data_IF_661421831915
#
_entry.id   IF_661421831915
#
_cell.length_a   1.000
_cell.length_b   1.000
_cell.length_c   1.000
_cell.angle_alpha   90.00
_cell.angle_beta   90.00
_cell.angle_gamma   90.00
#
_symmetry.space_group_name_H-M   'P 1'
#
loop_
_entity.id
_entity.type
_entity.pdbx_description
1 polymer ?
#
# COMPACT_ATOMS: atom_id res chain seq x y z
N UNK A 1 39.41 0.95 20.29
CA UNK A 1 38.88 0.25 20.23
C UNK A 1 37.80 0.97 19.64
N UNK A 2 36.96 0.98 18.63
CA UNK A 2 35.74 1.09 18.47
C UNK A 2 34.78 0.02 18.76
N UNK A 3 33.87 0.48 19.93
CA UNK A 3 32.84 0.12 20.33
C UNK A 3 31.65 0.18 19.52
N UNK A 4 31.34 -0.97 19.02
CA UNK A 4 30.06 -1.41 18.45
C UNK A 4 29.02 -1.87 19.68
N UNK A 5 28.50 -1.18 20.48
CA UNK A 5 27.99 -1.62 21.38
C UNK A 5 26.05 -0.81 21.02
N UNK A 6 25.17 -1.14 20.23
CA UNK A 6 24.06 -0.99 20.35
C UNK A 6 23.21 0.47 20.25
N UNK A 7 24.07 1.44 19.69
CA UNK A 7 22.80 2.20 19.32
C UNK A 7 22.97 2.75 17.95
N UNK A 8 21.80 2.19 17.42
CA UNK A 8 22.16 2.49 15.99
C UNK A 8 22.68 3.64 15.23
N UNK A 9 23.46 4.80 15.93
CA UNK A 9 23.58 5.88 15.90
C UNK A 9 25.45 5.82 15.60
N UNK A 10 25.39 4.21 15.80
CA UNK A 10 27.01 3.70 15.89
C UNK A 10 27.05 3.15 14.82
N UNK A 11 25.96 2.65 14.16
CA UNK A 11 26.13 1.92 12.91
C UNK A 11 26.08 2.93 11.53
N UNK A 12 25.17 3.95 12.10
CA UNK A 12 25.61 4.80 10.92
C UNK A 12 26.63 5.67 11.06
N UNK A 13 27.17 5.72 11.97
CA UNK A 13 28.50 6.86 12.21
C UNK A 13 29.81 6.13 12.34
N UNK A 14 30.21 5.51 10.83
CA UNK A 14 31.11 4.93 10.24
C UNK A 14 32.43 5.62 10.26
N UNK A 15 32.34 6.81 10.32
CA UNK A 15 33.84 7.56 10.52
C UNK A 15 33.66 8.53 11.69
N UNK A 16 35.01 9.32 12.06
CA UNK A 16 35.14 10.18 12.81
C UNK A 16 34.52 11.75 12.34
N UNK A 17 34.48 11.78 11.20
CA UNK A 17 33.79 12.86 10.51
C UNK A 17 32.88 12.15 9.82
N UNK A 18 31.42 13.19 9.46
CA UNK A 18 30.49 12.87 8.60
C UNK A 18 30.88 13.51 7.39
N UNK A 19 29.98 12.70 6.44
CA UNK A 19 30.22 13.01 5.33
C UNK A 19 29.51 14.76 5.36
N UNK A 20 29.83 15.75 4.44
CA UNK A 20 29.13 17.16 4.36
C UNK A 20 28.46 16.79 3.23
N UNK A 21 28.33 15.90 2.19
CA UNK A 21 27.33 15.99 0.92
C UNK A 21 26.74 14.49 1.57
N UNK A 22 25.28 14.18 1.23
CA UNK A 22 24.97 12.76 0.87
C UNK A 22 25.30 12.31 -0.57
N UNK A 23 25.36 10.88 -0.75
CA UNK A 23 25.89 10.58 -2.30
C UNK A 23 25.24 11.14 -2.92
N UNK A 24 25.41 11.06 -4.26
CA UNK A 24 24.10 11.18 -5.05
C UNK A 24 23.41 9.80 -5.51
N UNK A 25 22.48 10.11 -6.17
CA UNK A 25 21.26 8.53 -5.93
C UNK A 25 20.51 8.66 -5.25
N UNK A 26 20.53 8.77 -4.14
CA UNK A 26 19.79 8.49 -2.64
C UNK A 26 18.32 9.04 -3.30
N UNK A 27 17.08 7.98 -3.29
CA UNK A 27 15.43 8.95 -3.40
C UNK A 27 15.29 8.64 -2.12
N UNK A 28 14.30 9.41 -1.50
CA UNK A 28 13.01 8.73 -0.55
C UNK A 28 12.14 8.44 -1.53
N UNK A 29 11.76 7.47 -1.22
CA UNK A 29 10.90 7.12 -2.05
C UNK A 29 9.15 6.89 -1.31
N UNK A 30 8.47 7.50 -1.60
CA UNK A 30 6.98 8.02 -1.73
C UNK A 30 6.47 6.90 -0.96
N UNK A 31 5.42 6.92 -0.26
CA UNK A 31 4.36 6.33 0.07
C UNK A 31 3.55 6.03 -0.93
N UNK A 32 2.31 4.44 -1.61
CA UNK A 32 1.89 4.95 -2.21
C UNK A 32 0.42 4.55 -1.82
N UNK A 33 0.29 3.99 -0.74
CA UNK A 33 -0.74 3.45 -0.35
C UNK A 33 -1.04 4.06 1.20
N UNK A 34 -2.09 4.35 1.73
CA UNK A 34 -1.97 5.36 3.10
C UNK A 34 -3.34 4.50 3.70
N UNK A 35 -3.05 4.22 5.03
CA UNK A 35 -4.38 4.01 5.57
C UNK A 35 -4.38 4.37 7.20
N UNK A 36 -5.48 4.26 7.76
CA UNK A 36 -5.27 5.27 9.19
C UNK A 36 -5.17 3.72 9.86
N UNK A 37 -4.95 3.86 11.03
CA UNK A 37 -4.18 2.93 11.86
C UNK A 37 -4.84 2.88 13.54
N UNK A 38 -5.57 2.64 14.11
CA UNK A 38 -6.16 2.85 15.09
C UNK A 38 -6.30 1.83 16.64
N UNK A 39 -5.98 1.76 17.63
CA UNK A 39 -6.27 0.89 18.61
C UNK A 39 -7.32 1.19 19.20
N UNK A 40 -7.60 -0.34 19.18
CA UNK A 40 -9.24 -0.65 19.80
C UNK A 40 -9.23 0.14 21.26
N UNK A 41 -8.16 -0.04 22.39
CA UNK A 41 -8.30 0.34 23.35
C UNK A 41 -7.81 2.39 23.49
N UNK A 42 -7.80 3.12 23.52
CA UNK A 42 -7.74 4.58 23.94
C UNK A 42 -5.97 4.55 24.42
N UNK A 43 -5.54 3.83 25.55
CA UNK A 43 -5.43 3.78 26.50
C UNK A 43 -3.73 3.28 25.96
N UNK A 44 -3.96 2.47 24.57
CA UNK A 44 -2.73 1.84 23.80
C UNK A 44 -2.60 2.94 22.83
N UNK A 45 -2.73 4.32 22.72
CA UNK A 45 -2.34 5.21 21.79
C UNK A 45 -0.58 5.39 22.09
N UNK A 46 -0.02 5.34 23.51
CA UNK A 46 1.04 5.80 23.60
C UNK A 46 1.71 4.65 23.22
N UNK A 47 1.63 3.63 23.71
CA UNK A 47 2.26 2.46 23.35
C UNK A 47 2.35 2.51 21.87
N UNK A 48 1.46 2.71 21.23
CA UNK A 48 1.25 2.90 19.54
C UNK A 48 2.09 3.32 19.07
N UNK A 49 2.18 4.65 19.32
CA UNK A 49 3.36 5.64 19.17
C UNK A 49 4.80 4.86 18.92
N UNK A 50 4.91 4.74 20.30
CA UNK A 50 6.22 4.56 20.82
C UNK A 50 6.79 3.24 19.78
N UNK A 51 5.52 2.36 19.24
CA UNK A 51 5.58 1.33 18.53
C UNK A 51 6.23 1.93 17.31
N UNK A 52 5.02 3.04 16.82
CA UNK A 52 5.47 3.40 14.92
C UNK A 52 6.84 4.08 15.30
N UNK A 53 7.40 4.99 16.40
CA UNK A 53 8.58 5.59 16.32
C UNK A 53 9.49 4.03 15.84
N UNK A 54 9.83 2.96 17.03
CA UNK A 54 10.81 2.13 16.69
C UNK A 54 10.89 1.86 15.32
N UNK A 55 9.61 0.97 14.72
CA UNK A 55 9.67 0.71 13.22
C UNK A 55 10.01 1.48 12.51
N UNK A 56 9.83 3.13 12.64
CA UNK A 56 10.42 3.69 11.34
C UNK A 56 12.24 3.77 11.64
N UNK A 57 12.32 3.42 12.91
CA UNK A 57 14.01 3.39 12.86
C UNK A 57 14.59 2.14 12.11
N UNK A 58 14.30 1.38 12.10
CA UNK A 58 14.20 0.26 10.78
C UNK A 58 13.98 0.12 10.03
N UNK A 59 12.60 0.88 9.74
CA UNK A 59 11.94 1.16 8.07
C UNK A 59 11.98 2.39 7.62
N UNK A 60 12.89 2.76 7.03
CA UNK A 60 13.05 4.48 6.44
C UNK A 60 11.64 4.59 5.28
N UNK A 61 11.44 3.60 4.62
CA UNK A 61 9.59 4.14 3.86
C UNK A 61 8.92 4.14 4.76
N UNK A 62 8.24 3.68 5.88
CA UNK A 62 7.34 3.97 6.96
C UNK A 62 7.41 5.39 6.86
N UNK A 63 6.05 5.72 6.78
CA UNK A 63 5.32 7.65 7.06
C UNK A 63 4.47 7.24 7.98
N UNK A 64 4.20 8.12 8.35
CA UNK A 64 3.05 8.06 9.50
C UNK A 64 2.78 9.55 10.44
N UNK A 65 1.74 10.09 10.19
CA UNK A 65 1.65 11.19 10.84
C UNK A 65 -0.12 11.17 12.29
N UNK A 66 -0.01 11.70 13.51
CA UNK A 66 -1.30 12.00 14.17
C UNK A 66 -3.06 12.03 13.25
N UNK A 67 -3.69 11.00 13.28
CA UNK A 67 -5.06 11.14 12.88
C UNK A 67 -6.08 10.93 13.84
N UNK A 68 -7.03 11.79 14.06
CA UNK A 68 -8.07 11.73 14.73
C UNK A 68 -9.89 10.74 13.56
N UNK A 69 -9.91 10.32 13.78
CA UNK A 69 -11.37 9.95 13.59
C UNK A 69 -12.45 9.95 14.67
N UNK A 70 -13.79 10.70 14.38
CA UNK A 70 -15.01 10.91 15.34
C UNK A 70 -15.27 9.79 15.25
N UNK A 71 -15.32 8.70 14.93
CA UNK A 71 -15.38 7.14 15.42
C UNK A 71 -14.95 5.97 16.02
N UNK A 72 -13.35 6.13 15.01
CA UNK A 72 -12.61 5.32 16.06
C UNK A 72 -11.32 6.14 16.89
N UNK A 73 -11.59 7.19 17.06
CA UNK A 73 -11.00 8.12 18.04
C UNK A 73 -9.39 8.86 17.44
N UNK A 74 -8.52 8.40 18.44
CA UNK A 74 -7.03 8.85 17.92
C UNK A 74 -6.09 7.76 17.61
N UNK A 75 -5.53 7.87 16.62
CA UNK A 75 -4.57 7.28 15.95
C UNK A 75 -3.41 7.75 14.96
N UNK A 76 -3.04 6.84 14.03
CA UNK A 76 -2.36 7.59 13.40
C UNK A 76 -2.97 6.95 11.37
N UNK A 77 -2.72 8.06 10.71
CA UNK A 77 -2.35 7.72 9.37
C UNK A 77 -1.19 7.27 8.67
N UNK A 78 -0.96 5.79 8.38
CA UNK A 78 0.25 5.18 7.95
C UNK A 78 0.20 5.42 6.57
N UNK A 79 1.99 5.57 6.12
CA UNK A 79 1.85 5.42 4.57
C UNK A 79 2.70 4.36 4.12
N UNK A 80 2.62 3.44 3.59
CA UNK A 80 3.09 2.31 2.67
C UNK A 80 3.83 2.20 1.54
N UNK A 81 4.82 1.68 0.84
CA UNK A 81 4.55 1.38 -0.06
C UNK A 81 4.32 0.83 -1.05
N UNK A 82 3.20 -0.62 -0.73
CA UNK A 82 2.62 -0.92 -1.47
C UNK A 82 1.46 -1.76 -0.04
N UNK A 83 0.67 -2.89 -0.38
CA UNK A 83 -0.29 -3.84 0.13
C UNK A 83 0.20 -4.41 1.36
N UNK A 84 1.66 -5.37 0.87
CA UNK A 84 2.66 -6.18 0.81
C UNK A 84 2.85 -5.61 2.13
N UNK A 85 3.85 -4.41 2.32
CA UNK A 85 4.35 -3.45 3.24
C UNK A 85 3.47 -3.12 4.46
N UNK A 86 2.10 -2.40 4.07
CA UNK A 86 1.39 -2.29 4.79
C UNK A 86 0.78 -3.49 5.94
N UNK A 87 0.73 -4.60 4.84
CA UNK A 87 0.20 -6.15 5.67
C UNK A 87 1.56 -6.49 7.07
N UNK A 88 2.88 -6.80 6.65
CA UNK A 88 3.83 -6.59 7.50
C UNK A 88 3.88 -5.54 8.30
N UNK A 89 3.61 -4.25 8.49
CA UNK A 89 3.77 -3.50 9.33
C UNK A 89 2.75 -3.79 10.29
N UNK A 90 1.29 -3.73 9.88
CA UNK A 90 0.06 -4.57 10.93
C UNK A 90 0.52 -5.49 12.11
N UNK A 91 1.30 -6.75 11.17
CA UNK A 91 1.61 -8.30 11.58
C UNK A 91 2.67 -7.73 12.75
N UNK A 92 3.48 -6.55 12.22
CA UNK A 92 4.68 -6.57 13.66
C UNK A 92 4.35 -5.59 14.71
N UNK A 93 3.74 -4.74 14.37
CA UNK A 93 2.06 -3.73 15.55
C UNK A 93 1.54 -4.93 16.55
N UNK A 94 1.27 -6.02 15.88
CA UNK A 94 0.15 -7.05 16.22
C UNK A 94 1.32 -7.80 17.45
N UNK A 95 1.92 -8.70 16.85
CA UNK A 95 3.31 -9.70 17.42
C UNK A 95 3.99 -8.97 18.06
N UNK A 96 4.78 -8.26 17.55
CA UNK A 96 6.21 -7.53 18.49
C UNK A 96 6.12 -6.34 19.64
N UNK A 97 4.59 -5.99 19.27
CA UNK A 97 3.94 -4.75 20.34
C UNK A 97 2.95 -4.97 21.34
N UNK A 98 2.16 -5.92 20.85
CA UNK A 98 1.00 -7.42 21.21
C UNK A 98 -0.04 -5.52 21.08
N UNK A 99 -0.28 -5.19 20.51
CA UNK A 99 -1.24 -4.02 20.06
C UNK A 99 -2.76 -4.52 19.21
N UNK A 100 -3.95 -4.14 19.56
CA UNK A 100 -4.99 -4.75 18.92
C UNK A 100 -5.00 -3.41 17.87
N UNK A 101 -5.00 -3.46 16.54
CA UNK A 101 -5.64 -2.23 15.57
C UNK A 101 -6.72 -2.28 14.61
N UNK A 102 -7.57 -1.48 14.46
CA UNK A 102 -8.22 -1.14 13.76
C UNK A 102 -7.83 -0.35 12.38
N UNK A 103 -7.61 -1.16 11.14
CA UNK A 103 -7.02 -0.80 10.26
C UNK A 103 -8.30 -0.39 9.23
N UNK A 104 -8.06 1.02 8.60
CA UNK A 104 -8.97 1.60 7.54
C UNK A 104 -8.99 1.01 6.12
N UNK A 105 -9.92 0.76 5.05
CA UNK A 105 -9.88 0.83 3.82
C UNK A 105 -8.16 1.48 3.26
N UNK A 106 -7.83 0.66 2.58
CA UNK A 106 -6.32 1.32 2.01
C UNK A 106 -7.07 2.48 0.94
N UNK A 107 -6.68 3.43 1.11
CA UNK A 107 -6.15 4.74 -0.04
C UNK A 107 -5.22 5.01 -0.44
N UNK A 108 -5.41 5.18 -2.19
CA UNK A 108 -4.26 6.17 -3.05
C UNK A 108 -4.04 7.58 -2.72
N UNK A 109 -3.26 8.05 -3.14
CA UNK A 109 -2.62 9.80 -3.34
C UNK A 109 -3.48 9.61 -4.65
N UNK A 110 -4.23 10.84 -5.14
CA UNK A 110 -5.02 11.68 -5.57
C UNK A 110 -3.86 12.83 -6.25
N UNK A 111 -3.76 13.24 -7.20
CA UNK A 111 -3.43 14.73 -8.17
C UNK A 111 -4.96 15.60 -8.42
N UNK A 112 -4.82 16.00 -7.88
CA UNK A 112 -6.16 17.35 -7.77
C UNK A 112 -5.40 18.82 -8.53
N UNK A 113 -5.43 19.19 -9.72
CA UNK A 113 -5.74 20.22 -10.53
C UNK A 113 -6.72 21.29 -10.27
N UNK A 114 -6.57 22.53 -9.28
CA UNK A 114 -7.46 23.59 -9.34
C UNK A 114 -7.34 24.79 -10.21
N UNK A 115 -8.87 25.23 -10.56
CA UNK A 115 -8.63 26.02 -11.40
C UNK A 115 -7.74 27.32 -10.99
N UNK A 116 -7.34 27.31 -10.42
CA UNK A 116 -6.52 28.58 -10.86
C UNK A 116 -4.86 27.97 -11.20
N UNK A 117 -4.62 27.00 -11.41
CA UNK A 117 -3.47 26.09 -11.97
C UNK A 117 -2.54 25.60 -10.60
N UNK A 118 -3.20 25.53 -9.31
CA UNK A 118 -2.05 24.78 -8.53
C UNK A 118 -2.46 23.66 -8.57
N UNK A 119 -1.71 22.55 -8.63
CA UNK A 119 -1.57 21.69 -7.68
C UNK A 119 -1.60 20.69 -6.78
N UNK A 120 -2.23 20.02 -6.24
CA UNK A 120 -2.32 19.59 -4.72
C UNK A 120 -2.36 17.84 -4.73
N UNK A 121 -1.43 17.03 -3.55
CA UNK A 121 -2.07 15.81 -3.71
C UNK A 121 -2.56 15.64 -2.29
N UNK A 122 -3.77 14.52 -2.53
CA UNK A 122 -4.10 14.42 -1.22
C UNK A 122 -4.55 12.93 -1.31
N UNK A 123 -4.30 12.69 -0.20
CA UNK A 123 -4.41 10.73 0.37
C UNK A 123 -5.54 10.78 1.62
N UNK A 124 -6.21 11.61 1.69
CA UNK A 124 -7.61 11.24 2.38
C UNK A 124 -8.56 12.13 1.87
N UNK A 125 -10.13 11.34 2.07
CA UNK A 125 -11.08 12.13 1.83
C UNK A 125 -11.55 13.44 2.19
N UNK A 126 -11.27 13.58 3.51
CA UNK A 126 -11.33 14.97 4.66
C UNK A 126 -10.15 15.92 3.44
N UNK A 127 -9.32 15.51 2.85
CA UNK A 127 -8.81 16.74 2.28
C UNK A 127 -9.27 17.15 1.11
N UNK A 128 -10.27 16.62 0.40
CA UNK A 128 -11.33 17.08 -0.52
C UNK A 128 -11.52 18.31 -0.94
N UNK A 129 -11.10 19.24 -1.90
CA UNK A 129 -11.44 20.58 -2.18
C UNK A 129 -12.78 20.59 -2.21
N UNK A 130 -13.53 22.00 -2.05
CA UNK A 130 -14.82 21.95 -3.04
C UNK A 130 -15.03 21.51 -4.06
N UNK A 131 -16.01 21.30 -4.74
CA UNK A 131 -15.75 20.46 -6.26
C UNK A 131 -15.82 21.26 -7.12
N UNK A 132 -16.53 22.69 -7.15
CA UNK A 132 -16.64 23.76 -7.64
C UNK A 132 -15.20 24.30 -7.58
N UNK A 133 -14.04 24.39 -7.28
CA UNK A 133 -12.50 24.31 -7.63
C UNK A 133 -11.76 23.64 -8.01
N UNK A 134 -12.42 22.09 -8.18
CA UNK A 134 -11.66 21.23 -9.15
C UNK A 134 -11.37 21.26 -10.91
N UNK A 135 -10.34 21.54 -11.49
CA UNK A 135 -10.40 21.36 -12.69
C UNK A 135 -10.25 19.94 -13.27
N UNK A 136 -9.41 18.88 -12.98
CA UNK A 136 -8.89 17.85 -13.33
C UNK A 136 -8.45 16.87 -12.43
N UNK A 137 -8.90 15.73 -11.84
CA UNK A 137 -8.41 14.70 -11.10
C UNK A 137 -7.95 13.91 -11.27
N UNK A 138 -6.41 13.48 -11.44
CA UNK A 138 -6.02 12.10 -11.84
C UNK A 138 -5.74 11.13 -10.35
N UNK A 139 -5.66 10.30 -10.76
CA UNK A 139 -5.59 8.49 -10.04
C UNK A 139 -3.95 7.97 -10.71
N UNK A 140 -3.69 7.14 -9.78
CA UNK A 140 -2.43 6.36 -9.83
C UNK A 140 -3.08 5.23 -11.05
N UNK A 141 -2.10 5.20 -11.73
CA UNK A 141 -2.54 3.42 -12.80
C UNK A 141 -1.20 2.58 -12.37
N UNK A 142 -1.89 1.67 -11.51
CA UNK A 142 -0.59 0.32 -11.80
C UNK A 142 -0.76 -0.52 -13.06
N UNK A 143 -0.24 -1.11 -13.35
CA UNK A 143 0.98 -1.81 -14.69
C UNK A 143 0.74 -3.41 -14.07
N UNK A 144 -0.26 -4.33 -14.50
CA UNK A 144 -0.51 -5.45 -13.51
C UNK A 144 0.16 -6.42 -14.84
N UNK A 145 1.12 -7.45 -14.51
CA UNK A 145 1.56 -8.65 -15.12
C UNK A 145 0.99 -10.19 -14.79
N UNK A 146 -0.01 -10.42 -15.45
CA UNK A 146 -0.87 -11.18 -14.93
C UNK A 146 -0.43 -12.65 -16.02
N UNK A 147 0.39 -13.75 -15.05
CA UNK A 147 0.31 -14.94 -15.72
C UNK A 147 -0.17 -16.46 -15.22
N UNK A 148 -1.17 -16.62 -16.27
CA UNK A 148 -2.39 -17.93 -15.76
C UNK A 148 -2.13 -19.08 -16.89
N UNK A 149 -3.28 -20.08 -16.79
CA UNK A 149 -3.18 -21.07 -17.35
C UNK A 149 -4.73 -20.72 -18.05
N UNK A 150 -4.40 -20.72 -19.91
CA UNK A 150 -5.26 -20.59 -20.71
C UNK A 150 -6.66 -20.26 -20.12
N UNK A 151 -6.91 -21.39 -19.21
CA UNK A 151 -8.74 -22.35 -18.99
C UNK A 151 -8.95 -20.84 -18.26
N UNK A 152 -7.99 -20.29 -16.87
CA UNK A 152 -8.78 -19.31 -16.63
C UNK A 152 -9.06 -17.76 -16.91
N UNK A 153 -8.54 -17.64 -18.10
CA UNK A 153 -8.27 -16.40 -18.96
C UNK A 153 -9.50 -15.61 -18.78
N UNK A 154 -10.89 -16.22 -19.04
CA UNK A 154 -12.02 -15.63 -19.69
C UNK A 154 -12.67 -15.38 -18.27
N UNK A 155 -12.10 -15.58 -16.68
CA UNK A 155 -12.89 -15.31 -15.66
C UNK A 155 -11.76 -13.90 -15.20
N UNK A 156 -10.09 -14.00 -15.74
CA UNK A 156 -9.84 -12.82 -14.71
C UNK A 156 -9.44 -11.91 -15.85
N UNK A 157 -10.09 -12.06 -17.69
CA UNK A 157 -10.28 -10.75 -17.98
C UNK A 157 -11.68 -10.19 -17.53
N UNK A 158 -12.86 -10.36 -17.13
CA UNK A 158 -13.84 -10.01 -16.55
C UNK A 158 -13.53 -8.96 -15.37
N UNK A 159 -12.82 -9.66 -14.39
CA UNK A 159 -12.48 -9.02 -13.23
C UNK A 159 -11.62 -7.97 -13.52
N UNK A 160 -10.82 -8.48 -14.24
CA UNK A 160 -9.53 -6.94 -14.91
C UNK A 160 -10.86 -5.72 -15.35
N UNK A 161 -11.83 -6.25 -16.18
CA UNK A 161 -12.95 -5.15 -16.74
C UNK A 161 -13.78 -4.94 -15.64
N UNK A 162 -14.10 -5.07 -14.92
CA UNK A 162 -14.80 -4.81 -13.51
C UNK A 162 -14.58 -3.78 -12.63
N UNK A 163 -13.18 -4.13 -12.87
CA UNK A 163 -11.88 -3.02 -12.32
C UNK A 163 -11.44 -2.51 -12.91
N UNK A 164 -12.12 -1.46 -13.84
CA UNK A 164 -11.70 -0.57 -14.85
C UNK A 164 -10.29 -0.75 -15.45
N UNK A 165 -10.13 -1.89 -15.34
CA UNK A 165 -8.49 -2.28 -16.39
C UNK A 165 -8.97 -2.01 -17.91
N UNK A 166 -7.95 -1.45 -18.10
CA UNK A 166 -7.81 -1.55 -19.85
C UNK A 166 -6.66 -2.58 -20.39
N UNK A 167 -6.59 -3.82 -20.90
CA UNK A 167 -6.05 -4.76 -21.71
C UNK A 167 -4.76 -3.75 -22.29
N UNK A 168 -3.57 -3.92 -22.39
CA UNK A 168 -2.45 -3.20 -23.13
C UNK A 168 -1.72 -4.24 -23.90
N UNK A 169 -1.51 -5.33 -23.44
CA UNK A 169 -0.72 -6.31 -24.15
C UNK A 169 -1.66 -7.81 -23.35
N UNK A 170 -1.36 -8.97 -24.62
CA UNK A 170 -1.49 -10.65 -24.41
C UNK A 170 -0.54 -11.26 -24.73
N UNK A 171 0.14 -12.14 -24.77
CA UNK A 171 0.77 -13.25 -24.94
C UNK A 171 0.72 -14.30 -24.46
N UNK A 172 0.55 -15.36 -25.45
CA UNK A 172 0.48 -16.91 -25.68
C UNK A 172 1.54 -17.66 -25.15
N UNK A 173 2.23 -18.47 -24.14
CA UNK A 173 3.37 -18.92 -23.96
C UNK A 173 2.86 -20.39 -23.77
N UNK A 174 2.80 -21.30 -24.95
CA UNK A 174 2.21 -22.73 -24.91
C UNK A 174 0.75 -22.87 -23.89
N UNK A 175 0.65 -23.35 -23.23
CA UNK A 175 -0.24 -23.38 -22.37
C UNK A 175 -0.86 -22.28 -21.33
N UNK A 176 0.15 -21.32 -21.21
CA UNK A 176 -0.34 -20.07 -19.96
C UNK A 176 0.19 -19.24 -21.25
N UNK A 177 -0.98 -17.77 -20.91
CA UNK A 177 -1.23 -16.86 -21.08
C UNK A 177 -0.59 -15.67 -20.21
N UNK A 178 0.03 -14.74 -20.51
CA UNK A 178 0.48 -13.37 -19.78
C UNK A 178 0.00 -12.33 -20.77
N UNK A 179 -1.00 -12.17 -19.30
CA UNK A 179 -1.82 -10.72 -19.63
C UNK A 179 -1.37 -9.43 -19.02
N UNK A 180 -1.08 -8.26 -19.71
CA UNK A 180 -0.85 -7.16 -19.20
C UNK A 180 -1.58 -6.56 -19.26
N UNK A 181 -2.50 -5.31 -17.65
CA UNK A 181 -3.46 -4.87 -18.08
C UNK A 181 -2.92 -3.22 -17.07
N UNK A 182 -3.54 -1.86 -17.63
CA UNK A 182 -3.48 -1.07 -16.82
C UNK A 182 -4.60 -1.17 -15.82
N UNK A 183 -4.66 -0.97 -14.69
CA UNK A 183 -5.84 -0.66 -13.75
C UNK A 183 -5.62 0.17 -12.54
N UNK A 184 -6.81 1.04 -12.32
CA UNK A 184 -6.48 1.88 -11.44
C UNK A 184 -5.90 1.53 -9.65
N UNK A 185 -4.74 2.28 -9.28
CA UNK A 185 -3.81 1.76 -7.98
C UNK A 185 -4.99 1.61 -7.06
N UNK A 186 -6.28 2.19 -7.14
CA UNK A 186 -7.54 2.10 -5.90
C UNK A 186 -8.46 0.72 -6.03
N UNK A 187 -8.43 0.32 -7.00
CA UNK A 187 -8.68 -1.32 -7.16
C UNK A 187 -7.94 -2.03 -7.04
N UNK A 188 -6.94 -2.07 -7.29
CA UNK A 188 -6.03 -3.46 -7.38
C UNK A 188 -5.84 -3.03 -5.35
N UNK A 189 -5.91 -2.05 -4.58
CA UNK A 189 -5.39 -1.95 -3.03
C UNK A 189 -6.77 -2.78 -2.61
N UNK A 190 -7.52 -2.52 -2.86
CA UNK A 190 -8.90 -3.01 -2.05
C UNK A 190 -8.96 -4.46 -2.29
N UNK A 191 -9.25 -5.36 -3.02
CA UNK A 191 -9.76 -6.67 -3.39
C UNK A 191 -9.40 -7.19 -4.79
N UNK A 192 -8.33 -6.39 -5.43
CA UNK A 192 -8.04 -7.19 -6.77
C UNK A 192 -7.60 -8.27 -6.70
N UNK A 193 -6.40 -8.62 -5.34
CA UNK A 193 -5.74 -10.13 -5.05
C UNK A 193 -6.70 -10.96 -4.29
N UNK A 194 -7.43 -10.71 -4.04
CA UNK A 194 -8.18 -12.03 -3.29
C UNK A 194 -9.26 -12.21 -3.96
N UNK A 195 -9.99 -11.79 -5.04
CA UNK A 195 -10.86 -11.79 -6.07
C UNK A 195 -9.91 -12.61 -7.56
N UNK A 196 -9.20 -12.08 -7.47
CA UNK A 196 -8.10 -12.68 -8.79
C UNK A 196 -7.45 -14.39 -7.78
N UNK A 197 -7.22 -14.68 -6.77
CA UNK A 197 -6.79 -15.78 -6.08
C UNK A 197 -8.39 -16.87 -6.34
N UNK A 198 -9.52 -15.78 -6.06
CA UNK A 198 -10.97 -16.81 -6.60
C UNK A 198 -11.38 -16.88 -7.37
N UNK A 199 -10.87 -16.57 -8.39
CA UNK A 199 -10.99 -16.74 -9.87
C UNK A 199 -10.37 -18.08 -10.75
N UNK A 200 -8.89 -18.11 -9.47
CA UNK A 200 -8.31 -19.12 -9.64
C UNK A 200 -8.95 -20.64 -9.16
N UNK A 201 -9.10 -20.59 -7.78
CA UNK A 201 -9.71 -21.43 -7.33
C UNK A 201 -11.16 -22.01 -7.44
N UNK A 202 -11.89 -21.12 -7.71
CA UNK A 202 -13.18 -21.45 -7.89
C UNK A 202 -13.56 -22.86 -8.86
N UNK A 203 -12.50 -23.19 -9.99
CA UNK A 203 -12.51 -23.81 -11.21
C UNK A 203 -11.87 -25.27 -10.32
N UNK A 204 -11.38 -25.00 -9.63
CA UNK A 204 -10.94 -26.62 -9.21
C UNK A 204 -12.09 -27.24 -8.37
N UNK A 205 -12.59 -26.86 -7.31
CA UNK A 205 -14.05 -27.76 -6.95
C UNK A 205 -15.16 -27.81 -7.54
N UNK A 206 -15.00 -27.43 -9.16
CA UNK A 206 -16.03 -28.11 -9.98
C UNK A 206 -15.49 -29.30 -10.98
N UNK A 207 -14.23 -29.71 -10.61
CA UNK A 207 -13.95 -30.82 -11.55
C UNK A 207 -13.60 -31.93 -10.34
N UNK A 208 -13.93 -31.74 -9.14
CA UNK A 208 -14.02 -33.14 -8.39
C UNK A 208 -15.69 -33.74 -8.16
N UNK A 209 -16.39 -32.42 -8.50
CA UNK A 209 -17.42 -33.36 -8.07
C UNK A 209 -18.45 -34.12 -8.96
N UNK A 210 -17.33 -33.97 -10.09
CA UNK A 210 -18.29 -34.85 -11.57
C UNK A 210 -18.06 -36.37 -11.35
N UNK A 211 -17.33 -36.66 -10.47
CA UNK A 211 -16.97 -38.48 -10.57
C UNK A 211 -17.73 -39.13 -9.36
N UNK A 212 -18.58 -38.94 -9.43
CA UNK A 212 -19.24 -40.28 -8.85
C UNK A 212 -20.38 -40.97 -9.49
#
# INVERSE_FOLDING_TARGET
>A
GVRLVGSEMCIRDRAKHGAEKALAGFKKVKPQVYAGLFPISSDDYESFRDALEKLSLNDASLFYEPESSTALGFGFRCGFLGMLHMEIIQERLEREYDLDLITTAPTVVYEIELNDGSTIHIDSPAQMPAINNIKEMREPIAECHILLPQEYMGNVITLCIEKRGVQTNMVYHGKQVALTYEIPMAEVVLDFFDRLKSCLLYTSDAADEGLG
#
